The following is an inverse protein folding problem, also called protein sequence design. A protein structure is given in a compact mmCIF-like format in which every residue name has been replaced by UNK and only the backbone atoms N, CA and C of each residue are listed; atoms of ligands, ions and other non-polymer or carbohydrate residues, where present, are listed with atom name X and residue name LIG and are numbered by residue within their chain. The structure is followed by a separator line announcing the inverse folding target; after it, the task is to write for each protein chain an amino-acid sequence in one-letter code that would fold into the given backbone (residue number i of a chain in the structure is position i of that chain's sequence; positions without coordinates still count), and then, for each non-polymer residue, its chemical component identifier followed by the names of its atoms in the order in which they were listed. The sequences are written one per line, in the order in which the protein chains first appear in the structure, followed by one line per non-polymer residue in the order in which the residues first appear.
data_IF_241655849128
#
_entry.id   IF_241655849128
#
_cell.length_a   1.000
_cell.length_b   1.000
_cell.length_c   1.000
_cell.angle_alpha   90.00
_cell.angle_beta   90.00
_cell.angle_gamma   90.00
#
_symmetry.space_group_name_H-M   'P 1'
#
loop_
_entity.id
_entity.type
_entity.pdbx_description
1 polymer ?
#
# COMPACT_ATOMS: atom_id res chain seq x y z
N UNK A 1 -75.66 -19.43 18.09
CA UNK A 1 -76.44 -20.80 18.02
C UNK A 1 -76.77 -21.28 19.18
N UNK A 2 -77.93 -21.06 19.15
CA UNK A 2 -78.53 -21.12 20.81
C UNK A 2 -78.68 -22.84 20.68
N UNK A 3 -78.37 -23.89 21.53
CA UNK A 3 -79.09 -24.89 21.12
C UNK A 3 -80.59 -25.23 21.90
N UNK A 4 -81.07 -25.38 21.29
CA UNK A 4 -82.96 -25.83 21.87
C UNK A 4 -82.94 -27.07 22.62
N UNK A 5 -82.75 -26.84 23.95
CA UNK A 5 -83.39 -27.98 25.02
C UNK A 5 -85.13 -28.41 23.80
N UNK A 6 -85.48 -29.17 23.30
CA UNK A 6 -86.94 -29.24 23.16
C UNK A 6 -87.58 -29.26 24.10
N UNK A 7 -88.16 -28.22 24.40
CA UNK A 7 -89.91 -28.13 24.83
C UNK A 7 -90.40 -28.97 24.27
N UNK A 8 -91.08 -30.39 24.86
CA UNK A 8 -91.75 -30.98 24.04
C UNK A 8 -91.24 -32.39 23.17
N UNK A 9 -91.83 -33.59 24.33
CA UNK A 9 -91.49 -34.77 23.19
C UNK A 9 -90.71 -35.36 22.46
N UNK A 10 -89.73 -36.18 22.85
CA UNK A 10 -89.07 -37.27 22.75
C UNK A 10 -87.48 -37.29 22.52
N UNK A 11 -86.55 -37.91 23.30
CA UNK A 11 -85.05 -38.46 22.69
C UNK A 11 -84.24 -37.29 22.73
N UNK A 12 -83.82 -36.79 24.03
CA UNK A 12 -82.94 -35.70 23.97
C UNK A 12 -81.55 -36.38 23.79
N UNK A 13 -80.52 -35.66 23.55
CA UNK A 13 -79.39 -35.73 23.93
C UNK A 13 -78.85 -35.52 25.89
N UNK A 14 -78.32 -36.34 26.50
CA UNK A 14 -78.48 -36.25 27.60
C UNK A 14 -76.47 -35.69 27.60
N UNK A 15 -76.28 -34.94 29.20
CA UNK A 15 -75.04 -34.83 29.28
C UNK A 15 -74.01 -35.71 29.14
N UNK A 16 -74.37 -36.92 29.39
CA UNK A 16 -73.72 -37.74 29.49
C UNK A 16 -73.68 -38.42 28.01
N UNK A 17 -73.94 -38.23 26.89
CA UNK A 17 -73.40 -38.23 25.10
C UNK A 17 -72.73 -36.88 24.81
N UNK A 18 -72.63 -35.64 25.70
CA UNK A 18 -71.62 -34.63 25.32
C UNK A 18 -70.34 -34.71 25.49
N UNK A 19 -69.04 -34.45 24.84
CA UNK A 19 -67.87 -34.67 25.29
C UNK A 19 -67.14 -33.00 25.78
N UNK A 20 -67.86 -32.40 25.53
CA UNK A 20 -67.62 -30.75 25.99
C UNK A 20 -67.85 -30.85 27.88
N UNK A 21 -66.23 -30.62 28.35
CA UNK A 21 -65.99 -30.25 30.07
C UNK A 21 -65.93 -28.86 30.32
N UNK A 22 -65.86 -28.37 31.03
CA UNK A 22 -65.76 -26.93 32.19
C UNK A 22 -64.10 -26.46 31.00
N UNK A 23 -63.41 -27.59 30.71
CA UNK A 23 -62.00 -26.71 30.35
C UNK A 23 -61.92 -26.93 28.68
N UNK A 24 -63.42 -26.85 27.84
CA UNK A 24 -63.30 -26.82 26.71
C UNK A 24 -64.50 -25.88 26.61
N UNK A 25 -64.82 -24.96 27.40
CA UNK A 25 -65.80 -23.78 27.32
C UNK A 25 -65.46 -22.81 28.24
N UNK A 26 -65.24 -21.30 27.33
CA UNK A 26 -64.79 -20.68 27.35
C UNK A 26 -64.99 -19.97 28.98
N UNK A 27 -64.57 -19.48 29.67
CA UNK A 27 -64.64 -18.59 30.96
C UNK A 27 -65.81 -17.60 31.12
N UNK A 28 -66.53 -17.82 32.22
CA UNK A 28 -67.78 -16.44 31.90
C UNK A 28 -69.04 -17.28 30.94
N UNK A 29 -69.22 -18.34 30.25
CA UNK A 29 -69.90 -19.00 29.77
C UNK A 29 -70.63 -19.89 30.40
N UNK A 30 -71.65 -20.21 30.22
CA UNK A 30 -72.20 -21.68 31.17
C UNK A 30 -72.50 -22.43 29.99
N UNK A 31 -72.43 -23.77 30.68
CA UNK A 31 -73.51 -24.98 29.27
C UNK A 31 -73.36 -25.88 30.24
N UNK A 32 -73.89 -27.17 29.91
CA UNK A 32 -74.70 -28.28 29.75
C UNK A 32 -73.33 -29.50 29.06
N UNK A 33 -72.86 -30.58 30.21
CA UNK A 33 -71.69 -31.01 29.51
C UNK A 33 -71.21 -32.66 29.80
N UNK A 34 -70.30 -32.87 29.53
CA UNK A 34 -70.45 -34.84 30.07
C UNK A 34 -69.90 -34.67 31.72
N UNK A 35 -69.71 -33.38 32.43
CA UNK A 35 -69.11 -32.98 34.03
C UNK A 35 -70.22 -32.51 34.65
N UNK A 36 -71.45 -32.24 33.70
CA UNK A 36 -72.56 -31.36 34.71
C UNK A 36 -73.36 -31.62 35.06
N UNK A 37 -73.77 -33.60 34.75
CA UNK A 37 -74.82 -34.04 35.44
C UNK A 37 -76.17 -33.35 35.19
N UNK A 38 -76.54 -33.04 33.73
CA UNK A 38 -77.91 -32.37 33.05
C UNK A 38 -77.71 -30.86 33.80
N UNK A 39 -77.51 -30.60 34.34
CA UNK A 39 -77.14 -29.60 35.53
C UNK A 39 -76.03 -28.14 34.37
N UNK A 40 -77.02 -27.07 34.77
CA UNK A 40 -75.39 -25.56 34.23
C UNK A 40 -74.47 -25.90 34.88
N UNK A 41 -73.59 -25.94 34.37
CA UNK A 41 -72.33 -25.07 35.49
C UNK A 41 -71.34 -24.31 34.23
N UNK A 42 -70.31 -23.21 34.73
CA UNK A 42 -69.41 -22.29 34.23
C UNK A 42 -68.17 -23.56 33.40
N UNK A 43 -68.15 -22.55 32.26
CA UNK A 43 -67.03 -22.83 31.74
C UNK A 43 -65.55 -22.45 32.81
N UNK A 44 -64.71 -23.13 32.07
CA UNK A 44 -62.85 -23.04 32.65
C UNK A 44 -61.81 -22.44 31.92
N UNK A 45 -62.24 -22.45 30.67
CA UNK A 45 -60.68 -22.43 29.54
C UNK A 45 -60.80 -20.73 29.35
N UNK A 46 -59.51 -20.23 29.71
CA UNK A 46 -58.96 -18.92 29.98
C UNK A 46 -59.29 -18.36 28.55
N UNK A 47 -59.63 -17.16 28.39
CA UNK A 47 -59.60 -16.14 27.39
C UNK A 47 -58.25 -15.13 27.35
N UNK A 48 -57.63 -16.03 27.03
CA UNK A 48 -55.71 -15.47 27.01
C UNK A 48 -56.01 -13.65 26.93
N UNK A 49 -56.25 -13.67 25.60
CA UNK A 49 -56.25 -11.85 25.20
C UNK A 49 -57.17 -10.95 26.20
N UNK A 50 -58.11 -11.04 26.63
CA UNK A 50 -58.68 -10.16 27.67
C UNK A 50 -57.76 -10.65 29.18
N UNK A 51 -57.30 -11.63 29.36
CA UNK A 51 -56.05 -11.83 30.59
C UNK A 51 -54.89 -11.46 30.26
N UNK A 52 -54.43 -10.97 29.06
CA UNK A 52 -53.07 -10.65 28.60
C UNK A 52 -52.96 -8.90 29.21
N UNK A 53 -52.10 -8.50 30.35
CA UNK A 53 -51.81 -7.40 30.78
C UNK A 53 -50.66 -6.51 30.34
N UNK A 54 -50.15 -7.13 29.05
CA UNK A 54 -49.48 -6.33 28.32
C UNK A 54 -50.05 -5.94 27.02
N UNK A 55 -49.76 -4.37 26.69
CA UNK A 55 -49.93 -3.93 25.62
C UNK A 55 -49.10 -3.74 24.42
N UNK A 56 -49.88 -3.80 23.20
CA UNK A 56 -48.48 -2.86 22.32
C UNK A 56 -47.49 -1.84 22.27
N UNK A 57 -48.14 -0.49 22.78
CA UNK A 57 -47.73 0.34 23.14
C UNK A 57 -48.87 1.19 24.43
N UNK A 58 -48.56 2.29 25.15
CA UNK A 58 -50.19 2.87 25.95
C UNK A 58 -50.58 3.67 24.90
N UNK A 59 -50.36 3.64 23.49
CA UNK A 59 -51.28 4.41 23.06
C UNK A 59 -51.72 3.49 22.00
N UNK A 60 -51.39 1.93 21.70
CA UNK A 60 -52.18 0.96 21.14
C UNK A 60 -52.47 0.06 22.48
N UNK A 61 -53.84 -0.17 22.48
CA UNK A 61 -54.25 -1.24 23.20
C UNK A 61 -54.04 -2.63 22.34
N UNK A 62 -53.33 -3.03 21.62
CA UNK A 62 -53.19 -4.34 21.00
C UNK A 62 -52.79 -5.04 21.74
N UNK A 63 -53.31 -6.10 22.52
CA UNK A 63 -52.97 -6.94 23.38
C UNK A 63 -51.78 -8.11 23.01
N UNK A 64 -51.13 -8.18 24.17
CA UNK A 64 -49.44 -8.78 23.95
C UNK A 64 -49.23 -10.16 25.33
N UNK A 65 -49.28 -11.27 24.54
CA UNK A 65 -48.99 -12.83 25.20
C UNK A 65 -47.96 -12.49 25.45
N UNK A 66 -47.08 -12.87 26.88
CA UNK A 66 -45.61 -12.83 26.76
C UNK A 66 -45.21 -14.57 26.48
N UNK A 67 -44.40 -14.67 25.56
CA UNK A 67 -43.92 -15.93 25.26
C UNK A 67 -42.56 -16.49 26.60
N UNK A 68 -41.83 -17.30 27.00
CA UNK A 68 -41.10 -18.28 27.51
C UNK A 68 -39.98 -18.22 26.47
N UNK A 69 -39.76 -18.43 25.60
CA UNK A 69 -38.53 -18.79 24.49
C UNK A 69 -38.90 -18.42 23.51
N UNK A 70 -37.35 -17.89 22.67
CA UNK A 70 -37.68 -17.60 21.13
C UNK A 70 -36.43 -18.81 20.03
N UNK A 71 -36.97 -19.16 19.07
CA UNK A 71 -36.26 -20.08 18.32
C UNK A 71 -36.18 -19.50 16.63
N UNK A 72 -34.81 -19.67 16.48
CA UNK A 72 -35.23 -20.28 14.89
C UNK A 72 -34.89 -21.11 13.99
N UNK A 73 -35.60 -21.82 13.49
CA UNK A 73 -35.74 -22.99 13.28
C UNK A 73 -35.88 -23.45 11.63
N UNK A 74 -36.04 -24.16 10.90
CA UNK A 74 -36.64 -25.06 9.90
C UNK A 74 -38.18 -26.05 10.15
N UNK A 75 -39.15 -25.27 9.66
CA UNK A 75 -40.17 -26.31 10.66
C UNK A 75 -40.24 -27.79 9.52
N UNK A 76 -41.10 -28.20 9.83
CA UNK A 76 -41.74 -30.08 9.25
C UNK A 76 -42.31 -29.36 7.52
N UNK A 77 -42.21 -28.35 7.48
CA UNK A 77 -43.06 -27.88 6.37
C UNK A 77 -42.10 -27.39 5.08
N UNK A 78 -40.50 -27.71 6.20
CA UNK A 78 -39.56 -26.72 5.19
C UNK A 78 -39.05 -25.31 5.20
N UNK A 79 -39.82 -24.63 5.75
CA UNK A 79 -39.86 -23.03 6.04
C UNK A 79 -39.10 -23.05 7.53
N UNK A 80 -37.94 -21.81 7.37
CA UNK A 80 -37.35 -21.02 8.11
C UNK A 80 -38.09 -19.92 9.01
N UNK A 81 -38.31 -19.73 10.23
CA UNK A 81 -39.32 -18.97 10.86
C UNK A 81 -38.62 -18.73 12.14
N UNK A 82 -38.55 -17.32 12.32
CA UNK A 82 -38.34 -16.93 14.20
C UNK A 82 -40.02 -17.20 14.61
N UNK A 83 -39.35 -18.48 15.81
CA UNK A 83 -40.39 -18.62 16.48
C UNK A 83 -40.19 -18.27 17.67
N UNK A 84 -41.62 -17.91 18.69
CA UNK A 84 -41.83 -17.55 19.94
C UNK A 84 -43.11 -18.64 20.79
N UNK A 85 -42.34 -19.18 21.85
CA UNK A 85 -43.26 -20.41 22.11
C UNK A 85 -43.66 -19.70 23.18
N UNK A 86 -45.41 -19.94 23.67
CA UNK A 86 -45.85 -19.87 24.70
C UNK A 86 -46.13 -21.31 25.12
N UNK A 87 -45.94 -21.22 26.55
CA UNK A 87 -46.21 -22.17 27.24
C UNK A 87 -46.35 -22.12 28.56
N UNK A 88 -47.57 -21.19 28.78
CA UNK A 88 -48.49 -20.67 29.57
C UNK A 88 -49.94 -22.12 29.69
N UNK A 89 -50.47 -21.30 30.60
CA UNK A 89 -51.76 -22.05 30.89
C UNK A 89 -52.52 -22.05 29.41
N UNK A 90 -53.50 -23.46 28.92
CA UNK A 90 -53.99 -23.10 28.09
C UNK A 90 -55.66 -22.26 27.66
N UNK A 91 -55.82 -21.80 26.92
CA UNK A 91 -56.49 -20.58 26.66
C UNK A 91 -56.92 -20.33 25.17
N UNK A 92 -58.32 -19.56 25.07
CA UNK A 92 -58.47 -18.76 23.92
C UNK A 92 -58.17 -17.42 23.45
N UNK A 93 -57.43 -17.71 22.42
CA UNK A 93 -57.10 -16.34 21.88
C UNK A 93 -58.07 -15.54 20.98
N UNK A 94 -58.33 -14.16 20.87
CA UNK A 94 -59.04 -14.11 19.72
C UNK A 94 -57.95 -12.94 18.91
N UNK A 95 -58.26 -12.88 17.04
CA UNK A 95 -57.36 -12.10 16.44
C UNK A 95 -57.21 -10.85 16.79
N UNK A 96 -56.02 -10.37 16.39
CA UNK A 96 -55.58 -8.98 16.99
C UNK A 96 -54.74 -9.41 18.02
N UNK A 97 -54.29 -10.59 18.51
CA UNK A 97 -53.36 -10.81 19.56
C UNK A 97 -52.12 -10.85 19.22
N UNK A 98 -51.14 -10.50 19.96
CA UNK A 98 -49.54 -10.20 19.52
C UNK A 98 -49.01 -11.18 20.70
N UNK A 99 -47.81 -11.68 20.01
CA UNK A 99 -47.13 -12.79 21.23
C UNK A 99 -45.61 -12.16 20.96
N UNK A 100 -44.94 -12.03 21.76
CA UNK A 100 -43.59 -11.10 21.84
C UNK A 100 -42.56 -11.92 23.22
N UNK A 101 -41.82 -11.92 23.32
CA UNK A 101 -40.62 -11.84 24.16
C UNK A 101 -39.73 -10.45 23.97
N UNK A 102 -38.81 -10.47 25.17
CA UNK A 102 -37.39 -9.42 25.29
C UNK A 102 -36.90 -9.51 24.07
N UNK A 103 -36.47 -8.64 23.55
CA UNK A 103 -35.50 -8.07 21.98
C UNK A 103 -34.78 -8.75 22.01
N UNK A 104 -33.84 -8.85 23.15
CA UNK A 104 -32.62 -9.48 23.47
C UNK A 104 -32.72 -11.55 23.20
N UNK A 105 -34.10 -11.96 23.44
CA UNK A 105 -33.99 -13.37 23.49
C UNK A 105 -33.98 -13.22 22.05
N UNK A 106 -35.38 -13.11 21.11
CA UNK A 106 -35.28 -13.52 20.00
C UNK A 106 -33.55 -13.46 18.85
N UNK A 107 -32.81 -11.77 19.53
CA UNK A 107 -31.42 -11.52 18.85
C UNK A 107 -30.65 -12.53 19.27
N UNK A 108 -30.48 -13.15 20.71
CA UNK A 108 -30.23 -14.50 21.29
C UNK A 108 -30.75 -16.02 20.06
N UNK A 109 -31.88 -15.65 19.74
CA UNK A 109 -32.24 -17.03 19.46
C UNK A 109 -31.48 -16.96 17.57
N UNK A 110 -31.29 -15.61 17.12
CA UNK A 110 -31.25 -15.73 15.97
C UNK A 110 -29.74 -15.49 15.39
N UNK A 111 -28.98 -15.51 16.60
CA UNK A 111 -27.73 -15.68 17.01
C UNK A 111 -26.54 -14.31 16.81
N UNK A 112 -27.42 -12.99 16.77
CA UNK A 112 -27.44 -11.65 16.63
C UNK A 112 -26.17 -11.26 17.79
N UNK A 113 -24.98 -11.12 17.13
CA UNK A 113 -23.94 -9.83 18.25
C UNK A 113 -23.61 -9.08 17.80
N UNK A 114 -23.23 -8.08 18.41
CA UNK A 114 -22.44 -7.01 18.54
C UNK A 114 -21.84 -6.81 17.39
N UNK A 115 -20.89 -7.59 17.19
CA UNK A 115 -19.83 -7.58 16.41
C UNK A 115 -20.33 -8.42 15.22
N UNK A 116 -21.57 -8.58 14.94
CA UNK A 116 -22.26 -9.13 12.88
C UNK A 116 -23.24 -8.08 12.51
N UNK A 117 -23.10 -6.76 13.27
CA UNK A 117 -23.43 -5.55 12.75
C UNK A 117 -22.56 -4.42 13.00
N UNK A 118 -22.43 -3.86 11.36
CA UNK A 118 -21.33 -2.27 11.57
C UNK A 118 -21.64 -1.67 12.29
N UNK A 119 -20.81 -0.90 12.92
CA UNK A 119 -20.81 0.48 13.80
C UNK A 119 -21.32 1.00 13.02
N UNK A 120 -22.69 1.96 14.09
CA UNK A 120 -23.54 3.15 13.98
C UNK A 120 -25.34 2.23 12.97
N UNK A 121 -24.77 0.76 12.83
CA UNK A 121 -25.75 -0.14 12.54
C UNK A 121 -26.66 -0.67 14.17
N UNK A 122 -27.66 -0.97 14.38
CA UNK A 122 -28.59 -1.44 14.95
C UNK A 122 -29.69 -2.84 14.61
N UNK A 123 -29.69 -3.55 15.52
CA UNK A 123 -30.80 -4.59 15.38
C UNK A 123 -31.15 -5.28 16.76
N UNK A 124 -32.45 -5.09 16.87
CA UNK A 124 -32.68 -6.15 18.26
C UNK A 124 -32.55 -5.37 19.37
N UNK A 125 -32.60 -3.82 19.37
CA UNK A 125 -31.65 -3.32 20.52
C UNK A 125 -30.17 -3.49 20.86
N UNK A 126 -29.19 -4.23 19.98
CA UNK A 126 -27.80 -4.55 19.81
C UNK A 126 -27.52 -3.03 18.44
N UNK A 127 -26.48 -2.46 19.46
CA UNK A 127 -25.68 -1.91 18.60
C UNK A 127 -24.74 -2.29 18.17
N UNK A 128 -24.28 -2.45 16.72
CA UNK A 128 -23.39 -2.94 16.18
C UNK A 128 -21.80 -2.53 16.45
N UNK A 129 -20.93 -3.68 16.20
CA UNK A 129 -19.05 -3.17 16.82
C UNK A 129 -18.86 -3.76 16.02
N UNK A 130 -18.98 -4.11 14.72
CA UNK A 130 -18.03 -4.45 14.01
C UNK A 130 -17.51 -2.97 13.07
N UNK A 131 -16.09 -3.47 12.92
CA UNK A 131 -15.61 -2.10 12.78
C UNK A 131 -15.10 -1.42 13.21
N UNK A 132 -15.30 -1.03 14.29
CA UNK A 132 -15.37 -0.21 15.44
C UNK A 132 -14.26 0.18 15.78
N UNK A 133 -12.91 -0.28 15.91
CA UNK A 133 -11.94 -0.41 16.03
C UNK A 133 -10.95 -0.37 14.85
N UNK A 134 -11.30 -0.12 13.23
CA UNK A 134 -10.83 -0.25 12.30
C UNK A 134 -10.15 1.66 12.65
N UNK A 135 -8.98 1.66 11.66
CA UNK A 135 -8.30 3.26 11.93
C UNK A 135 -7.62 3.40 10.40
N UNK A 136 -7.94 2.64 9.66
CA UNK A 136 -7.48 2.43 8.08
C UNK A 136 -8.23 4.29 7.52
N UNK A 137 -7.02 4.77 7.19
CA UNK A 137 -7.75 6.13 6.12
C UNK A 137 -7.46 5.77 4.67
N UNK A 138 -8.13 6.51 3.70
CA UNK A 138 -8.16 6.55 1.97
C UNK A 138 -6.83 6.37 1.34
N UNK A 139 -6.30 7.33 2.16
CA UNK A 139 -4.62 7.55 1.44
C UNK A 139 -3.58 6.10 1.88
N UNK A 140 -4.00 5.35 2.73
CA UNK A 140 -3.71 4.12 3.61
C UNK A 140 -3.78 2.64 2.49
N UNK A 141 -5.06 2.79 1.79
CA UNK A 141 -5.05 2.04 1.11
C UNK A 141 -5.18 2.00 -0.61
N UNK A 142 -4.64 0.97 -1.34
CA UNK A 142 -4.57 0.62 -2.54
C UNK A 142 -5.56 1.34 -3.50
N UNK A 143 -5.35 2.40 -3.99
CA UNK A 143 -6.53 2.72 -5.11
C UNK A 143 -7.51 2.21 -5.81
N UNK A 144 -8.51 2.62 -5.44
CA UNK A 144 -10.00 2.05 -6.16
C UNK A 144 -10.25 0.65 -5.07
N UNK A 145 -9.73 0.50 -4.18
CA UNK A 145 -9.99 -0.51 -3.48
C UNK A 145 -11.15 -0.62 -2.25
N UNK A 146 -11.92 -0.92 -1.15
CA UNK A 146 -12.78 -1.13 -0.56
C UNK A 146 -12.55 -1.63 1.13
N UNK A 147 -12.61 -0.72 1.74
CA UNK A 147 -12.46 -1.33 3.16
C UNK A 147 -13.93 -0.54 3.60
N UNK A 148 -13.93 -1.30 4.97
CA UNK A 148 -15.20 -0.64 5.85
C UNK A 148 -14.64 -0.50 6.85
N UNK A 149 -14.45 0.85 7.65
CA UNK A 149 -13.83 1.59 8.82
C UNK A 149 -15.12 2.33 10.03
N UNK A 150 -15.00 1.86 10.47
CA UNK A 150 -16.30 2.16 11.69
C UNK A 150 -17.73 2.25 11.14
N UNK A 151 -18.04 1.25 10.19
CA UNK A 151 -19.30 1.10 9.68
C UNK A 151 -19.14 2.03 8.67
N UNK A 152 -18.37 2.73 7.89
CA UNK A 152 -18.40 3.53 6.72
C UNK A 152 -17.59 2.84 5.93
N UNK A 153 -18.48 2.80 4.87
CA UNK A 153 -17.59 2.44 3.38
C UNK A 153 -16.31 3.12 3.41
N UNK A 154 -15.33 2.73 2.82
CA UNK A 154 -14.10 3.80 2.37
C UNK A 154 -13.45 3.35 1.16
N UNK A 155 -13.03 4.25 -0.01
CA UNK A 155 -12.41 3.53 -0.94
C UNK A 155 -10.85 4.30 -1.07
N UNK A 156 -10.03 3.23 -1.30
CA UNK A 156 -8.93 3.92 -1.27
C UNK A 156 -8.14 5.03 -2.23
N UNK A 157 -7.33 5.87 -2.16
CA UNK A 157 -6.52 6.68 -3.23
C UNK A 157 -5.27 6.54 -2.93
N UNK A 158 -4.81 5.60 -2.22
CA UNK A 158 -3.11 5.32 -2.29
C UNK A 158 -2.98 4.85 -3.59
N UNK A 159 -2.12 5.61 -4.39
CA UNK A 159 -1.59 5.74 -5.79
C UNK A 159 -0.73 4.29 -6.01
N UNK A 160 -1.01 3.36 -7.20
CA UNK A 160 -0.33 2.22 -7.54
C UNK A 160 0.51 2.62 -8.43
N UNK A 161 2.29 2.50 -7.84
CA UNK A 161 3.07 3.35 -8.69
C UNK A 161 3.63 2.30 -9.80
N UNK A 162 3.07 0.85 -9.65
CA UNK A 162 3.84 -0.49 -11.13
C UNK A 162 4.65 -0.91 -10.33
N UNK A 163 5.55 -1.54 -11.81
CA UNK A 163 6.69 -2.86 -11.24
C UNK A 163 8.30 -1.38 -11.07
N UNK A 164 8.07 -0.48 -12.00
CA UNK A 164 9.65 0.47 -11.31
C UNK A 164 8.87 1.74 -11.67
N UNK A 165 10.05 3.05 -10.70
CA UNK A 165 9.48 4.16 -10.25
C UNK A 165 11.13 4.99 -10.98
N UNK A 166 11.57 5.96 -10.94
CA UNK A 166 12.23 6.91 -11.71
C UNK A 166 12.14 7.76 -10.38
N UNK A 167 13.21 8.17 -9.46
CA UNK A 167 13.64 9.20 -8.38
C UNK A 167 14.69 10.26 -9.24
N UNK A 168 15.05 10.88 -8.15
CA UNK A 168 16.33 11.81 -8.51
C UNK A 168 17.68 11.29 -7.66
N UNK A 169 18.71 11.84 -8.29
CA UNK A 169 19.84 12.14 -7.73
C UNK A 169 19.79 12.72 -6.53
N UNK A 170 20.26 11.73 -5.08
CA UNK A 170 20.70 12.04 -4.14
C UNK A 170 21.97 11.92 -3.59
N UNK A 171 22.89 12.81 -2.73
CA UNK A 171 24.27 11.86 -2.00
C UNK A 171 24.18 12.62 -1.18
N UNK A 172 24.78 12.13 0.42
CA UNK A 172 24.70 12.11 1.77
C UNK A 172 26.03 12.11 1.84
N UNK A 173 26.38 12.03 3.22
CA UNK A 173 27.66 11.43 3.64
C UNK A 173 27.83 9.86 3.82
N UNK A 174 28.44 9.76 2.42
CA UNK A 174 28.81 8.27 2.56
C UNK A 174 27.91 7.42 1.70
N UNK A 175 26.78 8.12 1.03
CA UNK A 175 25.88 7.45 0.29
C UNK A 175 25.57 7.91 -1.34
N UNK A 176 24.86 6.95 -2.17
CA UNK A 176 24.14 8.06 -3.02
C UNK A 176 22.57 7.05 -2.75
N UNK A 177 21.84 8.15 -3.07
CA UNK A 177 20.33 7.58 -3.01
C UNK A 177 19.65 7.95 -4.10
N UNK A 178 18.07 7.14 -4.49
CA UNK A 178 17.06 7.84 -4.97
C UNK A 178 16.21 8.29 -4.44
N UNK A 179 16.69 9.79 -4.41
CA UNK A 179 15.27 10.69 -3.71
C UNK A 179 13.83 10.79 -4.44
N UNK A 180 13.07 11.60 -3.71
CA UNK A 180 11.63 11.62 -4.15
C UNK A 180 10.84 10.72 -5.30
N UNK A 181 11.21 9.52 -4.91
CA UNK A 181 10.22 8.77 -5.11
C UNK A 181 9.08 8.84 -4.75
N UNK A 182 8.04 8.77 -5.97
CA UNK A 182 6.49 9.36 -5.47
C UNK A 182 5.93 8.79 -4.69
N UNK A 183 5.39 9.24 -3.52
CA UNK A 183 4.49 8.15 -2.50
C UNK A 183 3.03 7.73 -3.22
N UNK A 184 3.15 6.23 -2.69
CA UNK A 184 2.15 5.13 -2.93
C UNK A 184 3.03 3.79 -3.07
N UNK A 185 2.31 2.78 -3.74
CA UNK A 185 2.41 1.30 -3.47
C UNK A 185 3.11 0.84 -4.56
N UNK A 186 4.15 0.06 -4.37
CA UNK A 186 5.13 -0.16 -5.22
C UNK A 186 4.98 -1.88 -4.68
N UNK A 187 4.57 -2.63 -6.49
CA UNK A 187 4.52 -4.03 -6.33
C UNK A 187 5.15 -4.89 -7.37
N UNK A 188 5.98 -6.02 -7.22
CA UNK A 188 6.07 -7.08 -8.47
C UNK A 188 4.75 -7.93 -8.56
N UNK A 189 4.72 -7.88 -10.02
CA UNK A 189 3.49 -8.54 -10.91
C UNK A 189 4.40 -10.20 -11.04
N UNK A 190 5.10 -10.54 -10.65
CA UNK A 190 5.83 -11.94 -10.85
C UNK A 190 7.33 -11.48 -11.53
N UNK A 191 7.59 -10.33 -12.02
CA UNK A 191 8.78 -10.29 -12.64
C UNK A 191 10.14 -10.32 -11.44
N UNK A 192 11.02 -11.22 -11.54
CA UNK A 192 12.18 -11.08 -10.63
C UNK A 192 13.04 -9.94 -11.01
N UNK A 193 12.80 -8.80 -11.72
CA UNK A 193 13.38 -7.65 -11.30
C UNK A 193 12.46 -6.33 -10.96
N UNK A 194 11.27 -6.59 -10.15
CA UNK A 194 10.55 -5.72 -9.41
C UNK A 194 10.15 -6.11 -8.47
N UNK A 195 10.01 -4.71 -7.19
CA UNK A 195 9.71 -3.32 -8.06
C UNK A 195 10.77 -3.23 -7.60
N UNK A 196 11.52 -2.06 -8.55
CA UNK A 196 12.54 -1.24 -8.55
C UNK A 196 12.26 0.15 -8.44
N UNK A 197 13.37 0.81 -7.55
CA UNK A 197 13.48 2.03 -7.87
C UNK A 197 14.86 2.43 -8.60
N UNK A 198 14.72 3.51 -9.53
CA UNK A 198 15.49 3.77 -10.54
C UNK A 198 15.84 5.40 -10.33
N UNK A 199 17.13 5.16 -11.35
CA UNK A 199 17.62 6.62 -11.54
C UNK A 199 18.14 6.36 -13.30
N UNK A 200 17.84 7.65 -13.95
CA UNK A 200 18.79 7.49 -14.81
C UNK A 200 20.07 7.85 -15.08
N UNK A 201 20.98 6.40 -16.12
CA UNK A 201 22.68 6.89 -15.98
C UNK A 201 23.30 8.54 -16.13
N UNK A 202 22.40 8.69 -17.02
CA UNK A 202 22.56 10.41 -17.49
C UNK A 202 22.67 11.49 -16.21
N UNK A 203 21.73 11.29 -15.71
CA UNK A 203 21.39 11.83 -14.65
C UNK A 203 21.91 11.50 -12.73
N UNK A 204 23.01 10.13 -12.69
CA UNK A 204 23.49 10.22 -11.97
C UNK A 204 25.19 10.32 -12.38
N UNK A 205 25.13 10.01 -13.78
CA UNK A 205 26.83 10.73 -14.29
C UNK A 205 26.80 11.94 -14.04
N UNK A 206 25.42 13.15 -14.23
CA UNK A 206 25.66 14.42 -13.58
C UNK A 206 26.00 14.77 -12.08
N UNK A 207 24.96 13.82 -11.53
CA UNK A 207 24.93 14.39 -9.86
C UNK A 207 26.57 13.72 -9.33
N UNK A 208 27.28 13.01 -9.89
CA UNK A 208 28.76 12.41 -9.37
C UNK A 208 29.52 13.34 -9.78
N UNK A 209 29.64 14.16 -10.85
CA UNK A 209 30.48 15.03 -11.64
C UNK A 209 31.17 14.23 -12.87
N UNK A 210 30.56 13.08 -13.24
CA UNK A 210 31.06 12.16 -14.00
C UNK A 210 31.04 12.55 -15.27
N UNK A 211 32.10 12.89 -16.38
CA UNK A 211 31.89 13.43 -17.88
C UNK A 211 33.18 12.89 -18.29
N UNK A 212 33.18 13.47 -19.76
CA UNK A 212 34.16 12.39 -20.49
C UNK A 212 36.16 12.84 -19.89
N UNK A 213 35.92 14.23 -19.77
CA UNK A 213 37.11 14.69 -19.44
C UNK A 213 37.63 14.12 -18.14
N UNK A 214 36.58 14.04 -17.13
CA UNK A 214 37.32 13.27 -15.57
C UNK A 214 37.78 11.78 -16.14
N UNK A 215 37.10 10.92 -17.54
CA UNK A 215 37.21 9.81 -16.96
C UNK A 215 38.50 9.34 -18.82
N UNK A 216 39.16 8.49 -18.19
CA UNK A 216 40.73 8.06 -19.06
C UNK A 216 40.21 7.84 -20.17
N UNK A 217 40.89 7.90 -21.67
CA UNK A 217 40.54 7.99 -22.70
C UNK A 217 40.42 6.43 -23.26
N UNK A 218 39.64 6.35 -23.93
CA UNK A 218 38.85 5.04 -24.69
C UNK A 218 38.14 4.41 -23.23
N UNK A 219 37.75 4.72 -22.07
CA UNK A 219 37.20 3.62 -20.54
C UNK A 219 36.03 4.57 -21.05
N UNK A 220 34.70 3.54 -21.14
CA UNK A 220 33.83 3.90 -20.86
C UNK A 220 32.28 3.66 -19.45
N UNK A 221 32.03 4.72 -18.64
CA UNK A 221 31.55 4.29 -17.15
C UNK A 221 30.04 4.89 -17.55
N UNK A 222 29.03 4.17 -17.44
CA UNK A 222 27.84 4.86 -17.57
C UNK A 222 27.15 5.21 -19.42
N UNK A 223 28.17 4.71 -20.00
CA UNK A 223 27.85 5.16 -21.36
C UNK A 223 28.66 6.11 -22.14
N UNK A 224 29.24 6.92 -21.05
CA UNK A 224 30.79 8.15 -21.54
C UNK A 224 31.21 7.82 -21.54
N UNK A 225 32.17 8.13 -23.14
CA UNK A 225 33.46 7.14 -23.47
C UNK A 225 34.64 8.63 -23.18
N UNK A 226 35.15 8.11 -21.87
CA UNK A 226 36.71 9.50 -21.59
C UNK A 226 37.27 9.82 -22.29
N UNK A 227 38.40 11.46 -22.66
CA UNK A 227 38.63 11.98 -23.04
C UNK A 227 39.70 12.51 -22.82
N UNK A 228 40.24 12.42 -21.22
CA UNK A 228 41.11 12.49 -20.28
C UNK A 228 42.42 11.84 -20.27
N UNK A 229 43.58 12.56 -21.05
CA UNK A 229 44.93 12.08 -21.28
C UNK A 229 45.90 11.77 -20.29
N UNK A 230 45.35 12.25 -19.14
CA UNK A 230 46.34 12.27 -18.26
C UNK A 230 47.32 13.86 -18.29
N UNK A 231 47.74 14.11 -17.36
CA UNK A 231 48.86 15.40 -16.83
C UNK A 231 50.01 14.50 -16.76
N UNK A 232 51.06 14.64 -17.87
CA UNK A 232 52.54 14.27 -17.65
C UNK A 232 53.56 15.08 -16.93
N UNK A 233 53.80 14.77 -15.75
CA UNK A 233 54.60 16.22 -14.87
C UNK A 233 56.13 15.49 -15.46
N UNK A 234 56.86 15.69 -16.11
CA UNK A 234 58.15 15.06 -16.62
C UNK A 234 58.60 16.30 -17.41
N UNK A 235 60.33 16.80 -17.34
CA UNK A 235 60.70 17.64 -17.92
C UNK A 235 60.88 16.96 -19.90
N UNK A 236 60.13 17.52 -20.54
CA UNK A 236 60.30 17.78 -22.30
C UNK A 236 60.03 16.94 -22.87
N UNK A 237 59.15 16.40 -23.05
CA UNK A 237 58.85 15.14 -24.17
C UNK A 237 58.24 15.89 -25.20
N UNK A 238 58.78 15.92 -26.52
CA UNK A 238 58.27 16.49 -27.48
C UNK A 238 57.42 15.86 -28.65
N UNK A 239 56.30 16.13 -29.13
CA UNK A 239 55.19 14.82 -29.77
C UNK A 239 55.46 14.46 -31.05
N UNK A 240 55.85 13.37 -31.32
CA UNK A 240 56.18 12.53 -32.60
C UNK A 240 54.39 11.90 -33.48
N UNK A 241 54.00 13.11 -34.29
CA UNK A 241 53.37 12.87 -35.08
C UNK A 241 51.63 12.22 -34.75
N UNK A 242 51.12 12.14 -33.68
CA UNK A 242 50.06 11.95 -33.01
C UNK A 242 49.79 10.46 -32.13
N UNK A 243 50.97 9.50 -32.05
CA UNK A 243 50.79 8.36 -31.72
C UNK A 243 51.71 8.55 -30.15
N UNK A 244 51.39 7.59 -29.44
CA UNK A 244 51.69 6.96 -28.32
C UNK A 244 52.56 6.01 -28.08
N UNK A 245 53.43 5.65 -27.93
CA UNK A 245 54.43 4.09 -27.82
C UNK A 245 55.66 4.04 -28.30
N UNK A 246 56.72 3.96 -27.25
CA UNK A 246 58.25 3.79 -28.17
C UNK A 246 58.90 5.35 -27.96
N UNK A 247 58.76 6.25 -26.82
CA UNK A 247 60.01 7.04 -26.80
C UNK A 247 61.09 6.83 -27.32
N UNK A 248 61.53 6.89 -28.00
CA UNK A 248 63.04 6.88 -28.53
C UNK A 248 63.55 8.00 -27.43
N UNK A 249 64.01 7.53 -26.30
CA UNK A 249 65.12 8.17 -25.54
C UNK A 249 65.73 8.90 -25.86
N UNK A 250 65.85 10.47 -25.82
CA UNK A 250 67.14 11.47 -25.91
C UNK A 250 68.62 10.49 -25.77
N UNK A 251 68.53 9.26 -26.56
CA UNK A 251 69.74 8.90 -26.21
C UNK A 251 70.80 9.65 -26.37
N UNK A 252 71.32 10.52 -25.48
CA UNK A 252 72.76 11.04 -25.50
C UNK A 252 73.26 11.39 -26.11
N UNK A 253 72.58 12.84 -27.20
CA UNK A 253 73.67 13.53 -28.42
C UNK A 253 74.91 14.23 -27.52
N UNK A 254 75.84 13.17 -27.30
CA UNK A 254 77.35 13.38 -27.33
C UNK A 254 77.58 14.03 -28.32
N UNK A 255 77.06 13.75 -29.75
CA UNK A 255 76.79 14.61 -30.53
C UNK A 255 76.24 14.20 -31.91
N UNK A 256 74.84 14.57 -32.20
CA UNK A 256 74.80 14.12 -33.51
C UNK A 256 75.32 14.81 -34.65
N UNK A 257 76.40 14.95 -35.03
CA UNK A 257 77.08 14.96 -36.64
C UNK A 257 76.45 14.33 -37.73
N UNK A 258 74.91 14.92 -38.17
CA UNK A 258 75.27 14.42 -39.29
C UNK A 258 75.84 15.11 -40.56
N UNK A 259 77.37 14.54 -40.81
CA UNK A 259 77.66 14.65 -42.04
C UNK A 259 78.85 16.05 -41.90
N UNK A 260 79.64 16.11 -41.31
CA UNK A 260 80.47 17.17 -42.16
C UNK A 260 81.51 17.27 -43.37
N UNK A 261 80.53 16.65 -43.99
CA UNK A 261 81.27 17.34 -45.46
C UNK A 261 81.27 18.57 -45.93
N UNK A 262 82.21 18.98 -46.81
CA UNK A 262 82.74 20.45 -46.52
C UNK A 262 81.35 21.41 -47.59
N UNK A 263 80.17 21.58 -47.05
CA UNK A 263 79.28 22.26 -48.08
C UNK A 263 78.07 22.75 -46.92
N UNK A 264 78.44 22.93 -45.82
CA UNK A 264 77.18 23.57 -44.52
C UNK A 264 76.56 22.51 -43.71
N UNK A 265 76.93 22.97 -42.61
CA UNK A 265 76.37 21.81 -41.85
C UNK A 265 75.29 22.55 -40.39
N UNK A 266 74.37 21.83 -40.03
CA UNK A 266 73.97 22.43 -38.80
C UNK A 266 74.24 21.65 -37.47
N UNK A 267 75.19 22.04 -36.57
CA UNK A 267 75.42 21.10 -35.24
C UNK A 267 74.41 21.45 -33.88
N UNK A 268 74.08 20.87 -33.49
CA UNK A 268 72.55 21.26 -32.16
C UNK A 268 73.81 20.08 -30.52
N UNK A 269 74.17 21.40 -30.32
CA UNK A 269 75.14 20.92 -28.87
C UNK A 269 74.46 21.41 -27.89
N UNK A 270 74.14 20.41 -26.67
CA UNK A 270 73.35 20.61 -25.22
C UNK A 270 74.46 21.41 -24.26
N UNK A 271 74.46 22.23 -24.30
CA UNK A 271 75.38 22.97 -23.16
C UNK A 271 74.95 22.75 -21.68
N UNK A 272 74.94 22.90 -20.33
CA UNK A 272 74.46 22.56 -19.07
C UNK A 272 72.99 23.94 -18.60
N UNK A 273 73.35 24.82 -19.64
CA UNK A 273 72.18 25.73 -19.36
C UNK A 273 71.59 26.21 -20.77
N UNK A 274 72.15 25.57 -21.91
CA UNK A 274 71.73 25.77 -22.86
C UNK A 274 71.67 24.80 -23.95
N UNK A 275 70.79 25.14 -25.19
CA UNK A 275 71.07 24.21 -26.64
C UNK A 275 71.66 25.54 -27.32
N UNK A 276 72.87 24.84 -28.07
CA UNK A 276 73.94 25.79 -29.19
C UNK A 276 73.19 24.92 -30.27
N UNK A 277 73.03 26.19 -31.14
CA UNK A 277 72.56 25.48 -32.55
C UNK A 277 73.36 26.53 -33.48
N UNK A 278 75.04 25.69 -33.67
CA UNK A 278 75.55 26.09 -34.94
C UNK A 278 75.50 25.97 -36.21
N UNK A 279 75.48 26.84 -37.37
CA UNK A 279 75.40 26.74 -38.43
C UNK A 279 76.93 26.63 -39.25
N UNK A 280 77.70 26.02 -39.86
CA UNK A 280 79.01 26.41 -40.74
C UNK A 280 78.09 26.78 -42.20
N UNK A 281 78.34 28.22 -42.40
CA UNK A 281 78.36 28.23 -44.26
C UNK A 281 79.50 29.08 -45.14
N UNK A 282 79.68 27.79 -45.37
CA UNK A 282 81.35 28.01 -46.28
C UNK A 282 81.68 29.28 -47.46
N UNK A 283 80.87 30.40 -47.71
CA UNK A 283 80.72 31.44 -48.03
C UNK A 283 80.92 32.95 -47.74
N UNK A 284 81.62 33.00 -46.30
CA UNK A 284 81.91 34.18 -46.18
C UNK A 284 83.80 34.07 -45.62
N UNK A 285 85.00 33.84 -46.49
CA UNK A 285 85.93 34.19 -46.51
C UNK A 285 86.14 35.93 -46.20
N UNK A 286 87.10 35.77 -45.03
CA UNK A 286 87.69 37.25 -44.61
C UNK A 286 87.08 37.67 -43.49
N UNK A 287 87.80 37.73 -42.50
CA UNK A 287 88.25 37.94 -40.94
C UNK A 287 87.40 38.89 -40.15
N UNK A 288 86.33 38.43 -39.13
CA UNK A 288 86.25 39.22 -38.13
C UNK A 288 85.76 38.30 -37.27
N UNK A 289 86.52 37.96 -36.57
CA UNK A 289 85.88 37.58 -35.00
C UNK A 289 84.74 38.45 -34.33
N UNK A 290 83.68 38.41 -34.66
CA UNK A 290 82.45 38.79 -33.89
C UNK A 290 82.93 37.74 -32.12
N UNK A 291 83.90 38.36 -31.68
CA UNK A 291 83.50 38.36 -30.07
C UNK A 291 83.10 39.51 -29.53
N UNK A 292 81.90 39.13 -28.60
CA UNK A 292 80.94 40.03 -28.38
C UNK A 292 81.31 40.26 -26.92
N UNK A 293 82.66 40.84 -26.38
CA UNK A 293 82.72 41.88 -25.40
C UNK A 293 83.62 41.59 -24.09
N UNK A 294 84.97 42.21 -24.13
CA UNK A 294 85.14 43.12 -22.88
C UNK A 294 87.12 41.72 -22.87
N UNK A 295 88.05 43.02 -23.22
CA UNK A 295 88.51 44.13 -22.42
C UNK A 295 89.82 43.15 -21.66
N UNK A 296 91.44 43.66 -21.78
CA UNK A 296 92.01 44.78 -21.47
C UNK A 296 93.64 45.06 -22.40
N UNK A 297 93.84 46.08 -22.38
CA UNK A 297 95.68 46.14 -22.52
C UNK A 297 96.15 46.55 -21.44
N UNK A 298 97.60 46.05 -21.04
CA UNK A 298 98.34 46.46 -20.14
C UNK A 298 100.32 46.33 -20.79
N UNK A 299 100.66 47.29 -20.92
CA UNK A 299 102.48 47.59 -21.43
C UNK A 299 103.31 46.88 -20.17
N UNK A 300 104.63 46.44 -20.55
CA UNK A 300 105.52 46.70 -20.02
C UNK A 300 106.81 45.80 -21.03
N UNK A 301 107.64 47.02 -22.06
CA UNK A 301 109.29 47.33 -21.62
C UNK A 301 110.04 46.10 -21.01
N UNK A 302 111.06 46.08 -21.19
CA UNK A 302 112.29 46.64 -22.01
C UNK A 302 114.04 45.87 -21.72
N UNK A 303 114.57 46.00 -22.73
CA UNK A 303 115.83 46.18 -22.61
C UNK A 303 116.55 44.27 -22.73
N UNK A 304 117.54 44.53 -23.83
CA UNK A 304 118.60 45.12 -24.49
C UNK A 304 118.76 45.08 -26.20
#
# INVERSE_FOLDING_TARGET
MIGSTNLSGGGGVGSDELTATAANVLEETTYVGADTDDELAEGTMQHLTNRATITHTAENATKVIEGDAAFTSINSDGTARAEIRYNGTEGFITPNTLFAVPQGDMATAGGLTAEKLLEGQSAFGIAGAATSDATAIANQISSGKIAYVKGSKITGTLAERGQAQFGRFGQGNGYVAINALPEGIYRSNGAAWAPEARIATSTLASGIGLNASVIKKGVSILGITGSYEGYYSGNGTIYNRGSWGSGYNIGWFTSYVQGINDSGGVSITQQQTSIAITTKNKYRQSTEAVDIGKKKINRGKSME
#
